data_IF_024822547279
#
_entry.id   IF_024822547279
#
_cell.length_a   1.000
_cell.length_b   1.000
_cell.length_c   1.000
_cell.angle_alpha   90.00
_cell.angle_beta   90.00
_cell.angle_gamma   90.00
#
_symmetry.space_group_name_H-M   'P 1'
#
loop_
_entity.id
_entity.type
_entity.pdbx_description
1 polymer ?
#
# COMPACT_ATOMS: atom_id res chain seq x y z
N UNK A 1 -6.35 11.43 -15.56
CA UNK A 1 -7.44 10.48 -15.16
C UNK A 1 -7.73 9.34 -13.92
N UNK A 2 -8.27 9.23 -12.92
CA UNK A 2 -8.43 8.52 -12.15
C UNK A 2 -8.74 7.00 -12.46
N UNK A 3 -7.68 5.99 -10.96
CA UNK A 3 -7.24 4.90 -11.36
C UNK A 3 -8.32 4.29 -10.34
N UNK A 4 -9.39 3.64 -10.08
CA UNK A 4 -9.74 2.82 -8.92
C UNK A 4 -8.86 1.77 -8.27
N UNK A 5 -8.89 2.14 -7.02
CA UNK A 5 -8.39 1.78 -5.68
C UNK A 5 -9.07 0.02 -5.48
N UNK A 6 -8.73 -0.79 -5.68
CA UNK A 6 -8.84 -2.58 -5.43
C UNK A 6 -8.20 -2.66 -4.11
N UNK A 7 -8.49 -3.17 -3.40
CA UNK A 7 -7.81 -4.13 -2.18
C UNK A 7 -7.62 -5.74 -2.45
N UNK A 8 -6.62 -6.08 -2.71
CA UNK A 8 -6.27 -7.54 -3.74
C UNK A 8 -6.18 -8.24 -2.98
N UNK A 9 -6.28 -8.23 -1.17
CA UNK A 9 -5.92 -8.77 -0.54
C UNK A 9 -7.16 -8.63 0.70
N UNK A 10 -8.22 -9.52 1.47
CA UNK A 10 -9.44 -9.44 1.80
C UNK A 10 -9.16 -8.99 3.50
N UNK A 11 -7.83 -9.61 4.43
CA UNK A 11 -7.80 -8.99 5.09
C UNK A 11 -7.11 -7.20 5.09
N UNK A 12 -6.53 -7.06 4.39
CA UNK A 12 -6.52 -5.40 3.49
C UNK A 12 -7.66 -4.46 3.54
N UNK A 13 -8.75 -5.19 3.20
CA UNK A 13 -10.41 -4.67 2.79
C UNK A 13 -10.83 -4.70 4.44
N UNK A 14 -11.02 -5.82 4.86
CA UNK A 14 -11.27 -5.65 6.45
C UNK A 14 -10.56 -4.53 7.13
N UNK A 15 -8.98 -4.28 7.51
CA UNK A 15 -8.41 -3.11 7.90
C UNK A 15 -8.84 -1.77 7.60
N UNK A 16 -9.20 -2.26 6.16
CA UNK A 16 -9.60 -0.75 6.19
C UNK A 16 -11.14 -0.44 6.25
N UNK A 17 -12.11 -1.21 6.28
CA UNK A 17 -13.17 -1.02 6.53
C UNK A 17 -12.98 -0.62 7.75
N UNK A 18 -12.47 -1.53 8.53
CA UNK A 18 -12.79 -1.18 10.06
C UNK A 18 -12.12 0.14 10.69
N UNK A 19 -10.77 0.28 10.23
CA UNK A 19 -10.47 1.79 10.46
C UNK A 19 -10.92 2.69 10.33
N UNK A 20 -11.81 2.75 9.04
CA UNK A 20 -13.09 3.45 8.19
C UNK A 20 -14.29 3.65 9.56
N UNK A 21 -14.73 2.55 10.00
CA UNK A 21 -15.65 2.29 10.85
C UNK A 21 -15.10 3.17 12.39
N UNK A 22 -14.52 3.07 12.46
CA UNK A 22 -13.83 3.52 13.90
C UNK A 22 -13.49 4.82 13.98
N UNK A 23 -13.39 5.32 12.86
CA UNK A 23 -12.78 6.61 12.43
C UNK A 23 -14.11 7.79 12.39
N UNK A 24 -15.30 6.53 11.97
CA UNK A 24 -16.60 7.33 11.90
C UNK A 24 -17.19 7.57 13.36
N UNK A 25 -17.09 6.53 13.88
CA UNK A 25 -17.92 6.39 14.97
C UNK A 25 -17.27 6.97 16.31
N UNK A 26 -15.83 7.33 15.98
CA UNK A 26 -15.18 8.03 17.09
C UNK A 26 -14.77 7.58 18.00
N UNK A 27 -14.66 5.81 18.21
CA UNK A 27 -14.05 5.66 18.57
C UNK A 27 -12.69 5.13 18.35
N UNK A 28 -12.14 5.52 17.60
CA UNK A 28 -10.50 5.20 17.10
C UNK A 28 -9.38 5.28 17.72
N UNK A 29 -8.35 4.21 18.05
CA UNK A 29 -6.93 4.67 18.49
C UNK A 29 -6.31 5.57 18.15
N UNK A 30 -5.59 6.01 18.91
CA UNK A 30 -4.82 7.30 18.38
C UNK A 30 -3.27 7.07 17.21
N UNK A 31 -3.32 5.64 17.42
CA UNK A 31 -2.53 4.71 16.24
C UNK A 31 -3.08 4.33 15.12
N UNK A 32 -4.37 3.70 15.29
CA UNK A 32 -5.38 3.17 14.24
C UNK A 32 -5.52 4.68 13.26
N UNK A 33 -6.02 5.90 13.93
CA UNK A 33 -6.37 7.07 13.60
C UNK A 33 -5.00 7.71 12.82
N UNK A 34 -3.76 7.64 12.65
CA UNK A 34 -2.73 7.86 12.43
C UNK A 34 -2.98 6.67 11.00
N UNK A 35 -2.96 5.96 11.31
CA UNK A 35 -2.97 4.80 9.83
C UNK A 35 -3.60 5.29 8.93
N UNK A 36 -4.75 5.15 9.66
CA UNK A 36 -6.10 5.56 8.64
C UNK A 36 -5.80 6.85 7.72
N UNK A 37 -6.21 8.07 8.24
CA UNK A 37 -5.22 9.39 8.14
C UNK A 37 -3.81 9.01 6.67
N UNK A 38 -3.18 8.26 7.25
CA UNK A 38 -1.77 8.34 6.57
C UNK A 38 -2.32 7.37 5.28
N UNK A 39 -3.19 6.34 5.32
CA UNK A 39 -3.29 5.32 4.25
C UNK A 39 -4.00 5.96 3.29
N UNK A 40 -5.59 6.21 3.60
CA UNK A 40 -6.55 7.15 3.14
C UNK A 40 -6.01 8.73 1.93
N UNK A 41 -4.87 8.86 3.06
CA UNK A 41 -4.47 10.15 1.93
C UNK A 41 -3.49 9.22 0.86
N UNK A 42 -2.48 8.41 1.22
CA UNK A 42 -1.63 7.65 0.15
C UNK A 42 -2.50 7.52 -0.93
N UNK A 43 -3.74 6.24 -0.72
CA UNK A 43 -4.34 5.90 -1.91
C UNK A 43 -5.57 6.72 -2.62
N UNK A 44 -5.78 8.13 -1.85
CA UNK A 44 -6.58 9.37 -2.43
C UNK A 44 -5.14 9.72 -3.96
N UNK A 45 -3.49 9.90 -3.17
CA UNK A 45 -2.97 10.24 -4.65
C UNK A 45 -2.66 9.30 -5.34
N UNK A 46 -2.55 7.70 -5.15
CA UNK A 46 -2.40 7.14 -5.85
C UNK A 46 -3.37 6.96 -6.70
N UNK A 47 -4.72 7.06 -6.40
CA UNK A 47 -5.71 7.25 -7.68
C UNK A 47 -5.45 8.16 -8.39
N UNK A 48 -5.45 9.58 -8.06
CA UNK A 48 -5.43 10.49 -8.60
C UNK A 48 -3.98 10.48 -9.62
N UNK A 49 -2.73 10.22 -9.41
CA UNK A 49 -1.71 9.94 -9.90
C UNK A 49 -0.89 9.04 -9.15
N UNK A 50 -0.29 7.89 -9.83
CA UNK A 50 0.82 6.92 -9.25
C UNK A 50 2.25 7.69 -8.99
N UNK A 51 2.49 8.58 -10.50
CA UNK A 51 3.43 9.11 -9.68
C UNK A 51 3.96 10.44 -8.78
N UNK A 52 3.11 10.53 -8.06
CA UNK A 52 2.76 11.61 -7.18
C UNK A 52 4.25 11.90 -6.26
N UNK A 53 4.70 12.83 -5.68
CA UNK A 53 6.24 13.03 -5.87
C UNK A 53 6.03 12.58 -4.35
N UNK A 54 5.23 12.74 -3.74
CA UNK A 54 5.14 12.21 -1.99
C UNK A 54 5.30 11.01 -2.03
N UNK A 55 4.66 10.45 -2.95
CA UNK A 55 4.62 8.84 -2.53
C UNK A 55 5.87 7.78 -2.85
N UNK A 56 6.85 7.95 -3.32
CA UNK A 56 7.94 7.95 -3.75
C UNK A 56 8.04 6.89 -4.11
N UNK A 57 6.95 6.31 -5.21
CA UNK A 57 7.25 5.37 -6.18
C UNK A 57 7.76 4.74 -6.44
N UNK A 58 8.36 3.70 -6.80
CA UNK A 58 9.51 2.93 -7.27
C UNK A 58 9.03 1.58 -7.24
N UNK A 59 9.54 1.00 -8.61
CA UNK A 59 9.38 -0.71 -9.00
C UNK A 59 10.30 -1.95 -7.92
N UNK A 60 9.62 -2.52 -7.85
CA UNK A 60 10.65 -3.48 -6.84
C UNK A 60 10.95 -4.72 -7.95
N UNK A 61 11.91 -4.54 -8.98
CA UNK A 61 12.40 -5.46 -9.91
C UNK A 61 12.59 -6.97 -9.27
N UNK A 62 12.97 -7.17 -8.06
CA UNK A 62 12.98 -8.36 -7.76
C UNK A 62 11.21 -9.49 -7.24
N UNK A 63 10.46 -8.38 -7.23
CA UNK A 63 8.80 -9.06 -7.03
C UNK A 63 8.48 -8.67 -8.48
N UNK A 64 8.74 -8.03 -9.65
CA UNK A 64 8.53 -7.88 -10.55
C UNK A 64 8.87 -9.37 -11.61
N UNK A 65 10.14 -8.98 -11.22
CA UNK A 65 10.79 -10.62 -11.94
C UNK A 65 9.99 -12.10 -11.77
N UNK A 66 9.65 -11.90 -9.98
CA UNK A 66 9.23 -13.32 -9.45
C UNK A 66 7.75 -13.32 -10.13
N UNK A 67 6.69 -12.21 -9.58
CA UNK A 67 5.50 -12.61 -10.52
C UNK A 67 5.25 -11.89 -11.42
N UNK A 68 6.28 -11.72 -12.66
CA UNK A 68 6.18 -11.49 -14.43
C UNK A 68 4.78 -10.68 -14.43
N UNK A 69 4.90 -9.19 -13.70
CA UNK A 69 3.74 -8.41 -13.47
C UNK A 69 4.62 -7.17 -12.56
N UNK A 70 4.81 -5.93 -12.72
CA UNK A 70 5.42 -4.48 -12.32
C UNK A 70 4.35 -4.58 -11.27
N UNK A 71 5.63 -4.98 -9.80
CA UNK A 71 5.26 -4.40 -8.55
C UNK A 71 5.61 -3.08 -8.01
N UNK A 72 4.98 -2.67 -7.61
CA UNK A 72 5.31 -1.01 -6.90
C UNK A 72 5.22 -0.65 -5.48
N UNK A 73 6.24 -0.23 -4.91
CA UNK A 73 6.23 0.24 -3.65
C UNK A 73 5.45 2.06 -3.48
N UNK A 74 5.25 2.54 -2.54
CA UNK A 74 5.39 3.41 -2.11
C UNK A 74 4.66 3.65 -0.80
N UNK A 75 5.19 5.01 -0.46
CA UNK A 75 5.63 5.10 0.77
C UNK A 75 4.18 6.08 1.48
N UNK A 76 3.73 5.53 2.69
CA UNK A 76 2.57 6.17 3.39
C UNK A 76 3.08 7.31 4.25
N UNK A 77 4.34 7.72 4.41
CA UNK A 77 4.24 8.89 4.85
C UNK A 77 6.63 8.65 4.95
N UNK A 78 7.14 10.09 4.24
CA UNK A 78 8.12 10.50 4.43
C UNK A 78 9.09 10.66 5.53
N UNK A 79 10.24 10.21 5.27
CA UNK A 79 11.05 10.81 6.41
C UNK A 79 10.98 10.33 8.22
N UNK A 80 10.49 9.32 8.28
CA UNK A 80 10.24 7.94 9.81
C UNK A 80 11.01 6.95 8.84
N UNK A 81 11.67 6.59 9.75
CA UNK A 81 11.79 5.22 9.37
C UNK A 81 11.30 3.81 9.86
N UNK A 82 10.52 3.82 10.43
CA UNK A 82 9.24 3.12 10.95
C UNK A 82 8.27 3.23 10.03
N UNK A 83 7.79 3.72 9.08
CA UNK A 83 6.65 4.41 8.46
C UNK A 83 6.21 3.26 7.15
N UNK A 84 4.95 3.11 7.40
CA UNK A 84 4.37 2.16 6.56
C UNK A 84 4.63 2.05 5.05
N UNK A 85 4.44 1.46 4.31
CA UNK A 85 4.49 0.85 3.02
C UNK A 85 3.30 0.23 2.62
N UNK A 86 3.04 0.42 1.05
CA UNK A 86 2.00 0.27 0.32
C UNK A 86 2.50 -0.53 -0.74
N UNK A 87 2.33 -1.99 -0.90
CA UNK A 87 2.72 -2.72 -2.45
C UNK A 87 1.16 -2.65 -3.39
N UNK A 88 1.61 -2.16 -4.47
CA UNK A 88 0.47 -2.10 -5.50
C UNK A 88 1.28 -2.79 -6.81
N UNK A 89 0.03 -3.64 -7.65
CA UNK A 89 0.12 -3.69 -9.20
C UNK A 89 -1.30 -2.78 -9.93
N UNK A 90 -0.44 -2.69 -11.28
CA UNK A 90 -1.55 -2.42 -11.97
C UNK A 90 -2.30 -3.32 -12.61
N UNK A 91 -3.66 -3.12 -13.12
CA UNK A 91 -4.93 -4.05 -12.97
C UNK A 91 -5.50 -4.63 -12.03
N UNK A 92 -6.82 -5.50 -12.00
CA UNK A 92 -6.51 -6.44 -13.25
C UNK A 92 -7.30 -5.88 -14.93
N UNK A 93 -8.27 -5.05 -14.19
CA UNK A 93 -9.09 -4.18 -15.59
C UNK A 93 -8.35 -2.97 -15.70
N UNK A 94 -7.83 -2.37 -17.19
CA UNK A 94 -7.88 -0.99 -17.32
C UNK A 94 -7.96 0.03 -16.08
N UNK A 95 -7.41 1.04 -15.88
CA UNK A 95 -7.09 2.19 -14.76
C UNK A 95 -7.41 1.43 -13.37
N UNK A 96 -7.27 0.38 -13.00
CA UNK A 96 -7.42 -0.58 -11.93
C UNK A 96 -5.88 -0.66 -10.75
N UNK A 97 -6.15 -0.15 -9.62
CA UNK A 97 -4.11 -0.36 -8.83
C UNK A 97 -5.27 -1.26 -8.26
N UNK A 98 -4.49 -2.65 -7.67
CA UNK A 98 -4.74 -3.42 -7.07
C UNK A 98 -3.62 -3.04 -5.30
N UNK A 99 -4.02 -2.90 -4.30
CA UNK A 99 -3.25 -3.23 -3.25
C UNK A 99 -2.84 -4.24 -2.74
N UNK A 100 -1.52 -4.60 -2.74
CA UNK A 100 -1.26 -6.11 -2.13
C UNK A 100 -0.41 -6.06 -1.11
N UNK A 101 0.09 -5.60 -0.76
CA UNK A 101 0.59 -5.20 0.89
C UNK A 101 0.60 -3.76 1.42
N UNK A 102 0.45 -3.96 2.78
CA UNK A 102 0.71 -2.78 3.59
C UNK A 102 1.90 -3.18 5.14
N UNK A 103 2.80 -3.31 4.51
CA UNK A 103 3.91 -3.54 5.47
C UNK A 103 4.96 -1.98 6.34
N UNK A 104 5.12 -2.26 7.79
CA UNK A 104 6.58 -1.45 8.12
C UNK A 104 7.24 -1.89 7.06
N UNK A 105 7.95 -0.67 6.56
CA UNK A 105 9.78 -1.26 5.82
C UNK A 105 10.08 -1.99 7.02
N UNK A 106 10.80 -3.00 6.29
CA UNK A 106 12.21 -4.08 6.67
C UNK A 106 13.16 -2.97 7.46
N UNK A 107 12.98 -2.03 8.48
CA UNK A 107 14.60 -1.48 8.54
C UNK A 107 15.96 -2.77 8.70
N UNK A 108 16.55 -2.50 8.07
CA UNK A 108 17.82 -2.62 8.08
C UNK A 108 18.57 -4.24 7.75
N UNK A 109 17.74 -4.90 7.57
CA UNK A 109 19.12 -6.27 7.65
C UNK A 109 18.34 -6.93 6.29
N UNK A 110 19.41 -6.72 5.06
CA UNK A 110 20.23 -7.56 4.06
C UNK A 110 18.99 -7.82 3.11
N UNK A 111 19.76 -8.13 1.91
CA UNK A 111 19.54 -8.91 0.75
C UNK A 111 18.09 -10.12 0.94
N UNK A 112 17.23 -10.12 0.34
CA UNK A 112 16.05 -10.74 1.11
C UNK A 112 15.14 -10.48 1.77
N UNK A 113 14.62 -9.27 1.85
CA UNK A 113 13.93 -8.53 2.68
C UNK A 113 12.16 -8.73 1.92
N UNK A 114 12.01 -8.68 0.60
CA UNK A 114 11.05 -9.11 -0.57
C UNK A 114 10.87 -10.66 -0.80
N UNK A 115 11.61 -11.51 -0.12
CA UNK A 115 11.56 -12.92 -0.55
C UNK A 115 10.61 -13.47 0.92
N UNK A 116 10.25 -12.02 1.50
CA UNK A 116 8.98 -12.98 2.25
C UNK A 116 7.79 -11.94 2.54
N UNK A 117 7.71 -11.30 1.49
CA UNK A 117 6.41 -10.78 0.94
C UNK A 117 5.88 -12.07 0.39
N UNK A 118 4.92 -12.12 1.21
CA UNK A 118 4.15 -13.22 0.37
C UNK A 118 2.74 -12.28 -0.51
N UNK A 119 2.88 -11.94 -1.23
CA UNK A 119 1.88 -11.44 -2.20
C UNK A 119 1.01 -12.70 -2.29
N UNK A 120 -0.31 -12.17 -1.75
CA UNK A 120 -1.65 -12.59 -2.13
C UNK A 120 -1.48 -13.05 -3.29
N UNK A 121 -2.06 -14.92 -3.85
CA UNK A 121 -2.02 -15.40 -4.78
C UNK A 121 -3.48 -14.46 -5.96
N UNK A 122 -3.03 -13.85 -6.83
CA UNK A 122 -3.82 -12.84 -7.54
C UNK A 122 -4.39 -13.65 -8.52
#
# INVERSE_FOLDING_TARGET
MNFNIRMGIPEMQELWLDLQEKYRSGNIKKKEEQLYKKWGKALKLLSADPGYPSLQTHEIEPLSRRYGMKVWQSYLENKTSGAMRMYWVYGPDQKDITIIGLEPHPEDKKNGAYDRISLSDL
#
